data_IF_412549963577
#
_entry.id   IF_412549963577
#
_cell.length_a   1.000
_cell.length_b   1.000
_cell.length_c   1.000
_cell.angle_alpha   90.00
_cell.angle_beta   90.00
_cell.angle_gamma   90.00
#
_symmetry.space_group_name_H-M   'P 1'
#
loop_
_entity.id
_entity.type
_entity.pdbx_description
1 polymer ?
#
# COMPACT_ATOMS: atom_id res chain seq x y z
N UNK A 1 -20.00 -17.95 -13.92
CA UNK A 1 -19.71 -18.45 -12.69
C UNK A 1 -20.66 -18.09 -11.90
N UNK A 2 -21.12 -18.44 -10.99
CA UNK A 2 -21.68 -17.52 -9.83
C UNK A 2 -20.82 -16.99 -9.38
N UNK A 3 -21.59 -15.26 -8.73
CA UNK A 3 -20.57 -14.39 -7.85
C UNK A 3 -19.76 -14.82 -6.63
N UNK A 4 -20.56 -15.90 -5.98
CA UNK A 4 -20.05 -16.65 -4.41
C UNK A 4 -18.79 -17.61 -5.16
N UNK A 5 -18.75 -18.41 -6.21
CA UNK A 5 -17.76 -19.15 -6.50
C UNK A 5 -16.91 -18.59 -7.39
N UNK A 6 -16.94 -17.61 -7.85
CA UNK A 6 -16.06 -16.89 -8.57
C UNK A 6 -14.32 -16.22 -7.87
N UNK A 7 -15.22 -15.64 -6.63
CA UNK A 7 -13.83 -15.35 -5.86
C UNK A 7 -13.11 -16.16 -5.30
N UNK A 8 -13.83 -17.20 -4.57
CA UNK A 8 -12.52 -18.16 -4.14
C UNK A 8 -11.68 -18.98 -5.03
N UNK A 9 -12.20 -19.37 -6.61
CA UNK A 9 -11.73 -19.77 -7.53
C UNK A 9 -10.59 -18.29 -8.21
N UNK A 10 -11.05 -17.22 -8.22
CA UNK A 10 -9.64 -16.21 -8.39
C UNK A 10 -8.71 -16.20 -7.65
N UNK A 11 -8.79 -16.19 -6.26
CA UNK A 11 -7.64 -16.44 -5.26
C UNK A 11 -6.94 -17.53 -5.09
N UNK A 12 -7.75 -18.76 -5.35
CA UNK A 12 -6.75 -20.08 -5.72
C UNK A 12 -6.09 -20.11 -6.78
N UNK A 13 -6.71 -19.35 -7.90
CA UNK A 13 -5.88 -19.03 -9.50
C UNK A 13 -4.75 -18.29 -9.73
N UNK A 14 -4.89 -17.46 -8.48
CA UNK A 14 -4.21 -16.15 -8.55
C UNK A 14 -3.51 -15.80 -7.18
N UNK A 15 -3.00 -16.90 -6.48
CA UNK A 15 -2.34 -16.71 -5.06
C UNK A 15 -1.26 -15.54 -5.11
N UNK A 16 -0.42 -16.11 -6.46
CA UNK A 16 0.87 -14.81 -6.25
C UNK A 16 0.15 -13.18 -6.50
N UNK A 17 -0.78 -12.93 -7.36
CA UNK A 17 -1.53 -11.86 -7.35
C UNK A 17 -1.87 -11.08 -6.00
N UNK A 18 -2.86 -12.40 -5.28
CA UNK A 18 -3.47 -12.18 -4.08
C UNK A 18 -2.36 -11.78 -2.86
N UNK A 19 -1.25 -12.47 -2.78
CA UNK A 19 -0.32 -12.43 -1.77
C UNK A 19 0.56 -10.59 -2.09
N UNK A 20 0.54 -10.47 -3.23
CA UNK A 20 0.96 -9.03 -3.03
C UNK A 20 0.06 -8.02 -3.01
N UNK A 21 -1.19 -8.34 -3.05
CA UNK A 21 -1.82 -7.16 -2.56
C UNK A 21 -2.17 -7.35 -1.19
N UNK A 22 -2.48 -8.54 -0.50
CA UNK A 22 -2.09 -8.66 0.97
C UNK A 22 -1.26 -8.37 1.81
N UNK A 23 0.03 -8.60 1.03
CA UNK A 23 1.36 -8.31 1.50
C UNK A 23 1.27 -6.58 1.44
N UNK A 24 1.06 -6.02 0.48
CA UNK A 24 1.25 -4.49 0.17
C UNK A 24 0.40 -3.93 1.14
N UNK A 25 -0.63 -4.05 1.49
CA UNK A 25 -1.69 -3.88 2.43
C UNK A 25 -1.24 -4.17 4.28
N UNK A 26 -0.34 -4.82 4.45
CA UNK A 26 0.41 -5.47 5.54
C UNK A 26 1.20 -4.81 5.72
N UNK A 27 2.12 -4.44 4.71
CA UNK A 27 3.47 -3.17 4.83
C UNK A 27 3.45 -2.10 5.02
N UNK A 28 1.80 -1.78 4.30
CA UNK A 28 1.14 -0.06 4.29
C UNK A 28 0.76 -0.13 6.10
N UNK A 29 -0.02 -0.61 6.49
CA UNK A 29 -1.06 -0.95 7.93
C UNK A 29 -0.07 -1.20 9.22
N UNK A 30 1.39 -1.87 8.91
CA UNK A 30 1.73 -2.51 9.55
C UNK A 30 2.82 -0.98 9.57
N UNK A 31 3.92 -0.43 9.03
CA UNK A 31 5.00 0.31 8.53
C UNK A 31 4.74 1.91 8.12
N UNK A 32 3.76 1.46 7.22
CA UNK A 32 3.29 2.61 6.04
C UNK A 32 2.76 3.85 7.00
N UNK A 33 1.64 3.46 7.25
CA UNK A 33 0.92 3.95 8.54
C UNK A 33 1.51 4.63 9.55
N UNK A 34 1.70 4.07 10.36
CA UNK A 34 2.62 4.76 11.79
C UNK A 34 3.70 5.69 11.16
N UNK A 35 4.52 5.33 10.25
CA UNK A 35 5.41 6.17 9.92
C UNK A 35 4.48 7.56 9.23
N UNK A 36 3.16 7.64 8.92
CA UNK A 36 2.53 8.57 8.17
C UNK A 36 2.19 9.49 9.52
N UNK A 37 1.42 8.85 10.18
CA UNK A 37 0.76 9.35 11.72
C UNK A 37 1.92 10.15 12.67
N UNK A 38 2.97 9.31 12.65
CA UNK A 38 4.61 9.92 13.43
C UNK A 38 4.83 11.27 13.25
N UNK A 39 5.32 11.09 11.44
CA UNK A 39 6.42 11.77 10.98
C UNK A 39 5.53 13.24 10.27
N UNK A 40 3.87 12.97 9.78
CA UNK A 40 3.50 14.04 8.80
C UNK A 40 4.08 14.30 7.92
N UNK A 41 3.30 14.33 6.60
CA UNK A 41 4.10 15.11 5.14
C UNK A 41 4.22 16.62 5.29
N UNK A 42 4.20 17.12 7.16
CA UNK A 42 4.23 18.61 7.04
C UNK A 42 5.30 19.46 6.27
N UNK A 43 4.71 20.12 5.43
CA UNK A 43 6.15 21.43 4.29
C UNK A 43 5.51 22.25 5.11
N UNK A 44 4.63 22.64 6.19
CA UNK A 44 4.51 23.37 7.07
C UNK A 44 5.00 23.76 8.37
N UNK A 45 6.60 23.44 8.28
CA UNK A 45 7.21 25.15 9.25
C UNK A 45 8.80 25.22 8.66
N UNK A 46 8.67 26.51 7.62
CA UNK A 46 9.56 27.67 7.91
C UNK A 46 9.35 28.11 9.68
N UNK A 47 9.85 27.22 10.29
CA UNK A 47 10.39 28.23 11.66
C UNK A 47 11.98 28.46 11.96
N UNK A 48 12.28 29.31 11.29
CA UNK A 48 14.21 29.85 11.51
C UNK A 48 14.39 29.90 12.79
N UNK A 49 14.64 28.60 13.72
CA UNK A 49 14.90 28.59 15.20
C UNK A 49 15.15 27.57 15.75
N UNK A 50 16.71 27.32 15.92
CA UNK A 50 17.26 26.85 17.37
C UNK A 50 17.35 25.27 16.87
N UNK A 51 16.39 24.22 16.55
CA UNK A 51 16.67 23.07 15.93
C UNK A 51 16.37 22.42 14.75
N UNK A 52 17.14 22.97 13.93
CA UNK A 52 16.72 22.89 12.56
C UNK A 52 17.67 21.53 11.83
N UNK A 53 17.06 20.18 11.98
CA UNK A 53 17.22 19.13 11.76
C UNK A 53 16.19 18.53 11.47
N UNK A 54 15.37 18.38 10.26
CA UNK A 54 14.82 17.70 9.60
C UNK A 54 14.69 16.04 10.73
N UNK A 55 13.79 15.52 11.31
CA UNK A 55 13.64 13.84 11.51
C UNK A 55 13.12 13.88 9.99
N UNK A 56 13.89 13.76 9.07
CA UNK A 56 14.05 13.30 8.39
C UNK A 56 14.85 11.97 8.48
N UNK A 57 15.11 11.02 9.64
CA UNK A 57 15.26 9.76 9.99
C UNK A 57 15.54 9.55 8.47
N UNK A 58 16.85 8.93 8.24
CA UNK A 58 17.10 7.93 6.39
C UNK A 58 16.56 7.06 5.98
N UNK A 59 15.64 6.47 7.53
CA UNK A 59 14.83 5.53 6.80
C UNK A 59 13.50 5.68 7.05
N UNK A 60 12.60 6.27 7.46
CA UNK A 60 11.25 6.59 7.92
C UNK A 60 10.36 7.70 6.30
N UNK A 61 10.92 8.64 5.89
CA UNK A 61 10.28 8.90 5.64
C UNK A 61 9.99 8.07 3.76
N UNK A 62 10.80 7.63 3.29
CA UNK A 62 10.98 6.61 2.48
C UNK A 62 10.01 5.56 2.81
N UNK A 63 9.88 4.69 3.55
CA UNK A 63 9.22 3.59 4.13
C UNK A 63 7.47 3.79 3.91
N UNK A 64 7.09 4.94 4.54
CA UNK A 64 5.69 5.78 4.43
C UNK A 64 5.73 5.87 3.01
N UNK A 65 5.93 6.41 2.08
CA UNK A 65 5.64 6.79 0.75
C UNK A 65 5.98 5.29 -0.39
N UNK A 66 6.76 4.54 -0.39
CA UNK A 66 6.89 3.52 -0.76
C UNK A 66 5.52 2.29 -0.44
N UNK A 67 5.68 2.24 1.07
CA UNK A 67 4.69 1.34 1.19
C UNK A 67 3.33 2.06 0.62
N UNK A 68 2.39 3.08 0.40
CA UNK A 68 1.61 3.65 0.30
C UNK A 68 1.53 3.57 -1.53
N UNK A 69 2.86 3.54 -2.04
CA UNK A 69 2.90 3.08 -3.52
C UNK A 69 2.63 2.05 -3.79
N UNK A 70 3.04 0.81 -3.19
CA UNK A 70 3.17 -0.72 -3.43
C UNK A 70 1.49 -0.94 -3.11
N UNK A 71 1.29 -0.58 -1.59
CA UNK A 71 -0.33 -1.20 -1.73
C UNK A 71 -1.58 -0.31 -2.53
N UNK A 72 -1.17 1.07 -2.91
CA UNK A 72 -2.14 1.67 -4.61
C UNK A 72 -2.23 0.63 -5.81
N UNK A 73 -0.86 0.30 -5.99
CA UNK A 73 0.07 -0.31 -6.97
C UNK A 73 -0.41 -1.80 -7.08
N UNK A 74 -0.50 -2.58 -5.65
CA UNK A 74 -1.06 -4.07 -5.00
C UNK A 74 -2.36 -3.85 -5.49
N UNK A 75 -3.39 -3.12 -5.40
CA UNK A 75 -4.64 -2.73 -4.94
C UNK A 75 -5.14 -2.77 -6.97
N UNK A 76 -4.82 -1.60 -7.22
CA UNK A 76 -4.90 -1.23 -8.56
C UNK A 76 -4.83 -2.15 -9.70
N UNK A 77 -3.82 -3.54 -9.78
CA UNK A 77 -3.13 -4.40 -10.19
C UNK A 77 -4.34 -5.87 -9.67
N UNK A 78 -4.39 -5.74 -8.30
CA UNK A 78 -5.29 -6.88 -8.22
C UNK A 78 -6.84 -6.73 -8.27
N UNK A 79 -7.09 -5.69 -8.45
CA UNK A 79 -8.15 -5.08 -8.79
C UNK A 79 -8.93 -5.49 -10.48
N UNK A 80 -7.33 -5.30 -11.20
CA UNK A 80 -7.51 -4.89 -12.41
C UNK A 80 -7.91 -6.61 -13.71
N UNK A 81 -6.83 -7.60 -12.23
CA UNK A 81 -6.97 -8.77 -12.62
C UNK A 81 -8.18 -9.89 -12.17
N UNK A 82 -8.88 -9.30 -11.37
CA UNK A 82 -9.79 -9.39 -10.82
C UNK A 82 -11.18 -9.35 -11.79
N UNK A 83 -11.20 -8.24 -12.37
CA UNK A 83 -12.38 -7.69 -13.29
C UNK A 83 -12.11 -8.14 -14.95
N UNK A 84 -10.34 -8.30 -15.20
CA UNK A 84 -10.32 -8.92 -16.22
C UNK A 84 -10.79 -10.83 -16.05
N UNK A 85 -10.90 -11.35 -14.78
CA UNK A 85 -11.18 -12.81 -14.04
C UNK A 85 -12.89 -12.93 -14.71
N UNK A 86 -13.36 -11.66 -14.38
CA UNK A 86 -15.09 -11.96 -14.01
C UNK A 86 -15.05 -11.56 -15.41
N UNK A 87 -14.50 -11.29 -16.27
CA UNK A 87 -14.85 -10.75 -17.57
C UNK A 87 -14.78 -12.02 -18.81
N UNK A 88 -13.86 -13.02 -18.45
CA UNK A 88 -13.78 -14.19 -19.23
C UNK A 88 -14.33 -15.30 -18.64
N UNK A 89 -14.76 -15.36 -17.66
CA UNK A 89 -15.54 -16.68 -16.59
C UNK A 89 -17.05 -16.32 -16.96
#
# INVERSE_FOLDING_TARGET
>A
MDAITAFPTFVLSNVGWTFNFVFSQALFWGYGFPALSDHGYDDAEKSPASFGGIPSGPSGSGVAIISTMLMVVGALAWSSAFLAFKKVS
#
